data_IF_153596245726
#
_entry.id   IF_153596245726
#
_cell.length_a   1.000
_cell.length_b   1.000
_cell.length_c   1.000
_cell.angle_alpha   90.00
_cell.angle_beta   90.00
_cell.angle_gamma   90.00
#
_symmetry.space_group_name_H-M   'P 1'
#
loop_
_entity.id
_entity.type
_entity.pdbx_description
1 polymer ?
#
# COMPACT_ATOMS: atom_id res chain seq x y z
N UNK A 1 3.72 5.17 -17.28
CA UNK A 1 4.33 3.86 -16.49
C UNK A 1 4.19 4.24 -14.96
N UNK A 2 4.76 5.31 -14.67
CA UNK A 2 4.16 5.70 -13.06
C UNK A 2 3.19 5.35 -12.62
N UNK A 3 1.65 5.62 -13.22
CA UNK A 3 0.62 5.38 -13.32
C UNK A 3 0.17 4.09 -12.93
N UNK A 4 0.69 3.28 -13.82
CA UNK A 4 0.70 1.64 -13.99
C UNK A 4 1.08 0.98 -12.99
N UNK A 5 2.99 1.40 -12.35
CA UNK A 5 3.38 1.33 -10.92
C UNK A 5 2.85 0.99 -9.94
N UNK A 6 1.84 2.42 -9.73
CA UNK A 6 0.93 2.44 -8.61
C UNK A 6 0.19 1.75 -8.55
N UNK A 7 -0.76 1.49 -9.79
CA UNK A 7 -1.32 0.47 -9.87
C UNK A 7 -1.09 -0.62 -9.66
N UNK A 8 -0.42 -1.03 -9.96
CA UNK A 8 -0.14 -2.49 -9.75
C UNK A 8 0.45 -2.38 -7.86
N UNK A 9 0.93 -2.28 -7.63
CA UNK A 9 0.85 -1.78 -6.02
C UNK A 9 0.33 -1.68 -5.27
N UNK A 10 -1.21 -1.19 -5.57
CA UNK A 10 -2.23 -1.09 -4.89
C UNK A 10 -2.94 -2.07 -5.69
N UNK A 11 -3.49 -2.81 -6.52
CA UNK A 11 -3.44 -4.24 -6.57
C UNK A 11 -2.88 -5.38 -5.52
N UNK A 12 -1.49 -5.42 -5.82
CA UNK A 12 -1.01 -6.43 -4.41
C UNK A 12 -1.56 -6.28 -3.62
N UNK A 13 -2.08 -5.01 -3.13
CA UNK A 13 -2.27 -4.26 -1.68
C UNK A 13 -3.69 -4.73 -1.49
N UNK A 14 -4.78 -5.09 -2.26
CA UNK A 14 -5.86 -5.31 -2.75
C UNK A 14 -5.48 -6.79 -2.55
N UNK A 15 -4.85 -7.61 -3.06
CA UNK A 15 -4.91 -9.24 -3.25
C UNK A 15 -4.93 -9.06 -1.60
N UNK A 16 -3.60 -8.68 -0.58
CA UNK A 16 -3.16 -9.39 0.28
C UNK A 16 -4.42 -9.01 1.56
N UNK A 17 -5.09 -7.97 1.26
CA UNK A 17 -5.94 -7.78 2.07
C UNK A 17 -6.96 -8.84 1.74
N UNK A 18 -7.55 -9.65 0.39
CA UNK A 18 -8.54 -10.79 0.45
C UNK A 18 -8.06 -11.52 0.45
N UNK A 19 -6.61 -12.06 0.45
CA UNK A 19 -6.38 -13.12 1.24
C UNK A 19 -6.37 -13.14 2.94
N UNK A 20 -6.02 -11.84 3.49
CA UNK A 20 -6.29 -11.74 5.13
C UNK A 20 -7.71 -12.30 5.51
N UNK A 21 -8.57 -11.35 4.41
CA UNK A 21 -10.27 -11.82 4.69
C UNK A 21 -10.67 -13.20 4.44
N UNK A 22 -10.24 -13.72 3.36
CA UNK A 22 -10.42 -15.55 3.64
C UNK A 22 -9.86 -16.16 4.43
N UNK A 23 -8.53 -15.40 4.93
CA UNK A 23 -7.79 -16.14 6.16
C UNK A 23 -8.75 -16.17 7.44
N UNK A 24 -9.64 -14.95 7.75
CA UNK A 24 -9.95 -14.66 9.07
C UNK A 24 -11.23 -15.74 8.98
N UNK A 25 -12.09 -15.35 7.55
CA UNK A 25 -13.40 -16.51 7.43
C UNK A 25 -12.90 -18.64 7.19
N UNK A 26 -11.89 -18.87 7.13
CA UNK A 26 -11.46 -20.38 7.53
C UNK A 26 -11.10 -20.08 8.89
N UNK A 27 -10.54 -19.55 9.36
CA UNK A 27 -9.90 -19.45 10.68
C UNK A 27 -11.41 -19.61 11.96
N UNK A 28 -12.18 -18.88 11.17
CA UNK A 28 -13.56 -18.44 12.28
C UNK A 28 -13.79 -20.03 13.18
N UNK A 29 -13.86 -20.95 12.70
CA UNK A 29 -14.25 -22.31 12.90
C UNK A 29 -13.67 -23.77 13.78
N UNK A 30 -12.28 -22.79 13.91
CA UNK A 30 -11.22 -23.53 13.79
C UNK A 30 -10.87 -23.13 15.86
N UNK A 31 -10.87 -24.41 16.54
CA UNK A 31 -10.70 -24.09 17.90
C UNK A 31 -9.26 -23.63 18.59
N UNK A 32 -7.94 -23.98 17.75
CA UNK A 32 -7.14 -23.68 18.06
C UNK A 32 -6.70 -21.94 17.55
N UNK A 33 -6.50 -21.43 18.53
CA UNK A 33 -6.16 -19.77 18.28
C UNK A 33 -4.91 -19.59 17.20
N UNK A 34 -4.10 -20.17 18.16
CA UNK A 34 -2.66 -20.30 17.22
C UNK A 34 -2.50 -19.58 16.22
N UNK A 35 -1.95 -18.76 15.66
CA UNK A 35 -1.25 -17.86 14.63
C UNK A 35 -2.45 -17.32 13.85
N UNK A 36 -3.75 -16.76 14.58
CA UNK A 36 -4.71 -16.10 14.11
C UNK A 36 -4.48 -14.57 14.04
N UNK A 37 -3.51 -14.27 15.53
CA UNK A 37 -3.13 -12.91 15.32
C UNK A 37 -2.56 -12.56 14.36
N UNK A 38 -1.36 -13.13 13.76
CA UNK A 38 -0.70 -12.68 12.55
C UNK A 38 -1.44 -13.01 11.32
N UNK A 39 -2.81 -13.47 10.69
CA UNK A 39 -3.55 -12.95 10.17
C UNK A 39 -3.73 -11.56 9.72
N UNK A 40 -3.93 -10.86 10.58
CA UNK A 40 -4.57 -9.35 10.46
C UNK A 40 -3.33 -8.35 10.12
N UNK A 41 -2.26 -8.91 9.74
CA UNK A 41 -1.08 -8.45 9.32
C UNK A 41 -0.81 -8.52 8.03
N UNK A 42 -1.17 -9.65 7.94
CA UNK A 42 -1.25 -10.27 6.32
C UNK A 42 -0.62 -9.05 4.81
N UNK A 43 -1.32 -8.04 5.27
CA UNK A 43 -1.20 -6.35 4.25
C UNK A 43 -0.13 -5.96 4.24
N UNK A 44 0.85 -6.33 5.67
CA UNK A 44 2.13 -5.59 5.81
C UNK A 44 3.09 -6.39 5.04
N UNK A 45 2.84 -7.47 4.65
CA UNK A 45 3.54 -8.56 3.40
C UNK A 45 3.36 -7.95 1.76
N UNK A 46 2.64 -7.26 1.84
CA UNK A 46 2.43 -6.48 0.38
C UNK A 46 4.14 -5.48 0.71
N UNK A 47 4.35 -4.77 1.59
CA UNK A 47 5.13 -4.09 1.83
C UNK A 47 6.76 -4.56 0.88
N UNK A 48 6.80 -6.08 1.19
CA UNK A 48 8.24 -6.36 0.47
C UNK A 48 8.00 -5.72 -1.02
N UNK A 49 7.13 -6.33 -1.66
CA UNK A 49 6.90 -5.98 -3.53
C UNK A 49 6.24 -4.38 -3.54
N UNK A 50 6.08 -3.74 -2.69
CA UNK A 50 5.04 -2.45 -3.15
C UNK A 50 6.59 -1.62 -2.89
N UNK A 51 7.47 -2.01 -2.12
CA UNK A 51 9.00 -1.03 -1.73
C UNK A 51 9.35 -0.83 -2.67
N UNK A 52 9.79 -1.91 -3.74
CA UNK A 52 10.31 -1.28 -4.89
C UNK A 52 10.22 -0.79 -5.88
N UNK A 53 8.73 -1.49 -6.25
CA UNK A 53 7.75 -0.88 -7.47
C UNK A 53 6.77 0.30 -7.20
N UNK A 54 6.45 0.40 -6.13
CA UNK A 54 5.73 1.80 -5.58
C UNK A 54 6.84 3.18 -5.86
N UNK A 55 8.52 2.58 -5.75
CA UNK A 55 9.14 3.58 -5.34
C UNK A 55 9.98 4.08 -6.61
N UNK A 56 9.82 3.06 -7.58
CA UNK A 56 10.48 3.53 -8.98
C UNK A 56 9.24 3.73 -9.57
N UNK A 57 8.16 3.77 -9.69
CA UNK A 57 6.82 5.07 -9.92
C UNK A 57 6.63 5.91 -9.49
N UNK A 58 7.27 6.45 -8.57
CA UNK A 58 7.43 7.66 -7.70
C UNK A 58 8.14 8.20 -8.65
N UNK A 59 9.61 7.96 -8.36
CA UNK A 59 10.73 8.37 -8.89
C UNK A 59 10.75 9.35 -10.85
N UNK A 60 10.01 8.03 -10.99
CA UNK A 60 9.57 8.40 -12.75
C UNK A 60 8.54 9.38 -12.56
N UNK A 61 7.56 9.71 -11.33
CA UNK A 61 6.65 10.53 -11.56
C UNK A 61 7.35 11.58 -11.36
N UNK A 62 8.15 11.74 -10.57
CA UNK A 62 9.43 13.51 -9.94
C UNK A 62 9.92 13.34 -11.33
N UNK A 63 10.83 12.76 -12.35
CA UNK A 63 11.54 12.92 -13.13
C UNK A 63 10.43 13.59 -13.96
N UNK A 64 9.16 12.99 -14.42
CA UNK A 64 8.38 12.98 -15.45
C UNK A 64 7.80 14.87 -15.23
N UNK A 65 7.06 14.94 -13.76
CA UNK A 65 6.88 16.23 -13.57
C UNK A 65 7.78 17.53 -13.94
N UNK A 66 9.29 16.96 -13.51
CA UNK A 66 10.03 18.16 -13.40
C UNK A 66 10.38 18.35 -14.97
N UNK A 67 10.23 17.32 -16.42
CA UNK A 67 10.81 17.56 -17.08
C UNK A 67 9.76 17.97 -18.67
N UNK A 68 8.22 17.28 -17.81
CA UNK A 68 7.35 17.60 -19.25
C UNK A 68 5.98 17.88 -18.43
N UNK A 69 5.96 19.61 -19.22
CA UNK A 69 4.73 19.81 -18.53
C UNK A 69 3.29 19.76 -18.76
N UNK A 70 3.63 19.14 -20.20
CA UNK A 70 2.00 19.06 -20.81
C UNK A 70 1.21 17.95 -19.89
N UNK A 71 2.10 16.98 -19.37
CA UNK A 71 1.78 15.95 -18.56
C UNK A 71 1.72 16.29 -17.13
N UNK A 72 1.86 17.25 -16.53
CA UNK A 72 2.48 17.80 -15.03
C UNK A 72 1.15 16.83 -14.21
N UNK A 73 0.09 16.88 -14.47
CA UNK A 73 -1.36 16.44 -13.73
C UNK A 73 -1.15 15.04 -13.56
N UNK A 74 -1.20 14.48 -14.37
CA UNK A 74 -1.00 12.69 -14.51
C UNK A 74 0.38 12.36 -13.79
N UNK A 75 1.63 13.06 -14.15
CA UNK A 75 2.93 12.72 -13.28
C UNK A 75 2.37 13.24 -11.76
N UNK A 76 1.74 13.98 -11.24
CA UNK A 76 1.06 14.41 -9.83
C UNK A 76 0.31 12.97 -9.77
N UNK A 77 -0.60 12.67 -10.70
CA UNK A 77 -1.47 11.69 -10.12
C UNK A 77 -0.79 10.46 -9.30
N UNK A 78 0.74 10.42 -10.47
CA UNK A 78 1.46 8.96 -10.55
C UNK A 78 2.29 9.21 -8.94
N UNK A 79 2.47 9.91 -8.88
CA UNK A 79 3.04 10.39 -7.60
C UNK A 79 2.34 10.23 -6.24
N UNK A 80 1.32 10.65 -6.68
CA UNK A 80 0.91 10.39 -5.17
C UNK A 80 0.09 9.16 -5.14
N UNK A 81 -0.46 8.59 -6.17
CA UNK A 81 -0.80 6.63 -6.21
C UNK A 81 0.40 5.63 -5.95
N UNK A 82 1.80 6.33 -6.18
CA UNK A 82 3.07 5.86 -5.47
C UNK A 82 3.55 5.92 -4.34
N UNK A 83 2.99 7.23 -3.91
CA UNK A 83 3.49 7.63 -2.53
C UNK A 83 2.43 7.13 -1.10
N UNK A 84 1.17 6.96 -1.88
CA UNK A 84 0.35 6.81 -0.57
C UNK A 84 0.58 5.49 -0.09
N UNK A 85 0.92 4.35 -0.74
CA UNK A 85 1.34 3.71 0.18
C UNK A 85 1.80 3.31 1.42
N UNK A 86 2.86 3.97 1.34
CA UNK A 86 4.05 4.35 2.36
C UNK A 86 3.48 5.04 3.67
N UNK A 87 2.76 6.38 3.29
CA UNK A 87 1.96 7.18 3.91
C UNK A 87 1.25 5.76 4.87
N UNK A 88 0.25 5.24 4.53
CA UNK A 88 -0.36 4.39 4.85
C UNK A 88 0.22 3.40 5.80
N UNK A 89 0.85 2.49 5.24
CA UNK A 89 1.41 1.42 6.04
C UNK A 89 2.76 2.19 6.94
N UNK A 90 3.20 3.59 7.12
CA UNK A 90 4.16 3.33 7.57
C UNK A 90 4.06 4.95 8.47
N UNK A 91 3.46 5.87 8.05
CA UNK A 91 3.05 6.97 8.75
C UNK A 91 1.62 6.79 9.61
N UNK A 92 0.18 6.33 9.12
CA UNK A 92 -0.96 6.80 9.59
C UNK A 92 -0.57 6.19 11.30
N UNK A 93 0.13 4.74 11.17
CA UNK A 93 -0.07 4.11 11.84
C UNK A 93 0.37 4.39 13.48
N UNK A 94 1.39 5.06 12.78
CA UNK A 94 1.69 6.11 14.23
C UNK A 94 1.20 7.55 14.32
N UNK A 95 0.55 8.36 13.37
CA UNK A 95 -0.33 9.42 13.87
C UNK A 95 -1.31 8.99 14.17
N UNK A 96 -2.56 8.25 14.07
CA UNK A 96 -4.00 8.00 14.03
C UNK A 96 -3.67 8.13 16.12
N UNK A 97 -2.87 7.37 16.94
CA UNK A 97 -2.68 7.81 18.38
C UNK A 97 -2.38 9.08 18.66
N UNK A 98 -2.28 9.66 18.10
CA UNK A 98 -1.51 11.32 18.25
C UNK A 98 -2.84 12.40 17.74
N UNK A 99 -4.13 12.16 16.49
CA UNK A 99 -4.84 12.55 15.92
C UNK A 99 -6.24 12.08 16.60
N UNK A 100 -6.42 10.67 17.77
CA UNK A 100 -7.38 9.69 18.13
C UNK A 100 -7.08 10.34 19.27
N UNK A 101 -5.94 10.79 20.06
CA UNK A 101 -5.55 10.72 21.55
C UNK A 101 -6.81 11.07 22.48
N UNK A 102 -7.70 10.33 22.81
CA UNK A 102 -7.81 9.94 24.23
C UNK A 102 -6.50 8.86 24.41
#
# INVERSE_FOLDING_TARGET
MSIILGIVGWALIGLTILVMVLAIQASASDPDPSGKEVIGFLPLFALMFIGPVNLAGGVIGIVGAVGKPKTLKLNWLGILLNASPYVIFTVLPFLLPALFGR
#
